data_IF_916940382028
#
_entry.id   IF_916940382028
#
_cell.length_a   1.000
_cell.length_b   1.000
_cell.length_c   1.000
_cell.angle_alpha   90.00
_cell.angle_beta   90.00
_cell.angle_gamma   90.00
#
_symmetry.space_group_name_H-M   'P 1'
#
loop_
_entity.id
_entity.type
_entity.pdbx_description
1 polymer ?
#
# COMPACT_ATOMS: atom_id res chain seq x y z
N UNK A 1 10.06 -2.99 27.49
CA UNK A 1 9.18 -3.38 25.96
C UNK A 1 7.89 -2.19 25.87
N UNK A 2 7.43 -1.55 25.07
CA UNK A 2 6.49 -0.86 25.30
C UNK A 2 5.25 -1.55 24.38
N UNK A 3 4.18 -1.96 25.41
CA UNK A 3 3.39 -2.72 24.44
C UNK A 3 2.02 -1.96 23.70
N UNK A 4 2.57 -2.04 22.01
CA UNK A 4 1.34 -0.94 21.45
C UNK A 4 0.18 -1.99 21.51
N UNK A 5 -1.18 -1.23 22.02
CA UNK A 5 -2.02 -1.77 22.22
C UNK A 5 -2.91 -1.78 20.84
N UNK A 6 -2.29 -2.32 19.91
CA UNK A 6 -2.91 -2.15 18.13
C UNK A 6 -3.47 -4.12 18.09
N UNK A 7 -4.25 -3.83 17.39
CA UNK A 7 -5.00 -5.31 16.86
C UNK A 7 -4.29 -5.57 15.81
N UNK A 8 -4.29 -7.13 16.02
CA UNK A 8 -3.23 -7.61 14.47
C UNK A 8 -4.37 -7.69 13.63
N UNK A 9 -4.45 -7.43 12.48
CA UNK A 9 -5.66 -7.79 11.14
C UNK A 9 -4.97 -9.36 10.38
N UNK A 10 -5.96 -10.32 10.52
CA UNK A 10 -5.63 -11.50 10.18
C UNK A 10 -5.04 -11.51 8.52
N UNK A 11 -3.67 -11.70 8.32
CA UNK A 11 -3.08 -11.55 6.93
C UNK A 11 -2.98 -13.23 6.35
N UNK A 12 -3.42 -13.52 5.28
CA UNK A 12 -3.28 -14.83 4.78
C UNK A 12 -1.61 -14.62 4.22
N UNK A 13 -0.94 -16.45 4.04
CA UNK A 13 0.35 -16.26 3.60
C UNK A 13 0.19 -16.04 2.27
N UNK A 14 1.04 -15.23 1.17
CA UNK A 14 1.48 -15.25 0.18
C UNK A 14 0.18 -13.95 -1.14
N UNK A 15 -0.80 -13.53 0.09
CA UNK A 15 -1.66 -12.77 -0.76
C UNK A 15 -1.13 -10.97 -0.61
N UNK A 16 -0.21 -11.12 -1.34
CA UNK A 16 0.05 -9.60 -2.29
C UNK A 16 -0.83 -8.76 -2.58
N UNK A 17 -1.96 -8.96 -2.95
CA UNK A 17 -3.33 -8.91 -3.08
C UNK A 17 -4.10 -8.47 -1.81
N UNK A 18 -4.12 -8.54 -0.90
CA UNK A 18 -4.45 -8.14 0.42
C UNK A 18 -3.76 -7.04 0.68
N UNK A 19 -2.18 -7.00 0.88
CA UNK A 19 -1.62 -5.79 1.22
C UNK A 19 -1.84 -4.70 0.95
N UNK A 20 -2.05 -3.11 1.78
CA UNK A 20 -2.82 -1.94 1.49
C UNK A 20 -1.48 -1.55 0.47
N UNK A 21 -0.27 -1.41 0.11
CA UNK A 21 0.79 -1.10 -0.76
C UNK A 21 0.70 -1.84 -2.03
N UNK A 22 0.02 -2.18 -2.03
CA UNK A 22 -0.05 -2.96 -3.43
C UNK A 22 -1.27 -1.85 -4.29
N UNK A 23 -2.12 -1.13 -3.69
CA UNK A 23 -2.92 0.39 -4.34
C UNK A 23 -1.87 1.41 -4.13
N UNK A 24 -1.48 1.56 -3.88
CA UNK A 24 -0.62 2.26 -4.06
C UNK A 24 1.19 2.16 -4.31
N UNK A 25 1.78 1.28 -4.40
CA UNK A 25 3.31 0.97 -4.63
C UNK A 25 3.02 1.53 -6.35
N UNK A 26 2.16 0.62 -7.34
CA UNK A 26 2.01 1.06 -8.86
C UNK A 26 1.86 2.49 -9.09
N UNK A 27 1.93 3.41 -8.55
CA UNK A 27 1.75 4.71 -9.15
C UNK A 27 3.16 5.11 -8.74
N UNK A 28 3.66 4.75 -7.48
CA UNK A 28 5.18 5.21 -6.94
C UNK A 28 5.96 4.91 -7.91
N UNK A 29 6.22 3.12 -8.45
CA UNK A 29 6.48 2.65 -9.47
C UNK A 29 7.14 3.62 -10.90
N UNK A 30 5.81 3.70 -11.06
CA UNK A 30 5.80 4.30 -12.31
C UNK A 30 6.52 5.91 -12.08
N UNK A 31 6.30 6.94 -11.01
CA UNK A 31 6.81 7.93 -10.70
C UNK A 31 8.55 7.70 -10.54
N UNK A 32 8.68 6.69 -10.07
CA UNK A 32 10.38 6.36 -9.65
C UNK A 32 10.85 5.81 -10.98
N UNK A 33 10.15 5.12 -11.94
CA UNK A 33 10.59 5.13 -13.21
C UNK A 33 11.62 5.68 -14.44
N UNK A 34 12.92 5.04 -14.45
CA UNK A 34 14.05 5.63 -15.11
C UNK A 34 15.12 6.68 -14.58
N UNK A 35 13.82 7.34 -12.71
CA UNK A 35 14.99 8.38 -11.87
C UNK A 35 16.76 7.01 -11.44
N UNK A 36 17.83 7.56 -11.43
CA UNK A 36 19.21 7.18 -10.89
C UNK A 36 19.06 7.82 -9.94
N UNK A 37 19.37 7.37 -8.63
CA UNK A 37 19.55 8.40 -7.54
C UNK A 37 21.02 7.83 -7.11
N UNK A 38 21.83 8.66 -6.34
CA UNK A 38 23.46 8.49 -5.96
C UNK A 38 23.47 8.60 -4.32
N UNK A 39 22.30 8.38 -3.74
CA UNK A 39 22.44 8.64 -2.42
C UNK A 39 20.88 8.43 -1.86
N UNK A 40 20.81 7.81 -0.77
CA UNK A 40 19.40 7.21 0.63
C UNK A 40 18.83 8.71 0.50
N UNK A 41 19.57 9.78 0.48
CA UNK A 41 18.96 11.15 1.04
C UNK A 41 18.41 11.25 -0.38
N UNK A 42 18.86 11.80 -1.79
CA UNK A 42 18.18 11.83 -2.74
C UNK A 42 17.04 10.32 -3.01
N UNK A 43 16.81 9.46 -2.79
CA UNK A 43 15.74 8.84 -2.88
C UNK A 43 14.60 9.12 -1.47
N UNK A 44 14.74 9.10 -0.52
CA UNK A 44 13.91 9.79 0.44
C UNK A 44 13.04 11.33 0.10
N UNK A 45 13.99 12.03 -0.33
CA UNK A 45 13.76 13.66 -1.04
C UNK A 45 12.40 13.26 -1.95
N UNK A 46 12.90 12.74 -2.87
CA UNK A 46 11.77 12.34 -3.46
C UNK A 46 10.76 11.29 -3.95
N UNK A 47 10.87 10.59 -2.47
CA UNK A 47 9.23 9.49 -2.02
C UNK A 47 7.87 10.39 -1.23
N UNK A 48 9.51 11.54 -0.71
CA UNK A 48 8.64 12.98 0.25
C UNK A 48 8.01 13.89 -0.66
N UNK A 49 8.47 14.00 -1.76
CA UNK A 49 7.66 15.00 -2.58
C UNK A 49 6.64 14.23 -3.16
N UNK A 50 7.02 13.03 -4.22
CA UNK A 50 5.66 12.25 -4.48
C UNK A 50 4.26 12.16 -3.90
N UNK A 51 4.78 12.01 -2.37
CA UNK A 51 3.39 11.77 -1.16
C UNK A 51 3.22 13.32 -0.99
N UNK A 52 4.20 14.34 -0.65
CA UNK A 52 3.18 15.82 -0.49
C UNK A 52 2.33 16.36 -1.58
N UNK A 53 2.15 15.04 -2.67
CA UNK A 53 1.34 15.93 -4.10
C UNK A 53 0.09 15.78 -3.58
N UNK A 54 -0.53 14.35 -2.94
CA UNK A 54 -1.59 13.77 -2.30
C UNK A 54 -1.80 14.52 -0.96
N UNK A 55 -3.73 15.00 -1.18
CA UNK A 55 -4.16 15.15 -0.04
C UNK A 55 -4.72 13.85 0.69
N UNK A 56 -5.44 13.91 1.86
CA UNK A 56 -5.62 12.70 2.60
C UNK A 56 -7.05 12.23 1.67
N UNK A 57 -7.51 12.24 1.24
CA UNK A 57 -8.59 12.16 -0.04
C UNK A 57 -8.35 10.82 -0.80
N UNK A 58 -6.62 10.89 -1.22
CA UNK A 58 -5.87 9.98 -1.77
C UNK A 58 -5.70 8.49 -1.07
N UNK A 59 -5.27 9.10 -0.04
CA UNK A 59 -4.64 7.99 0.66
C UNK A 59 -6.19 7.05 1.37
N UNK A 60 -7.33 7.82 1.46
CA UNK A 60 -8.48 7.53 2.32
C UNK A 60 -9.30 6.44 0.78
N UNK A 61 -9.04 6.62 -0.21
CA UNK A 61 -9.87 6.13 -1.30
C UNK A 61 -8.80 4.64 -1.35
N UNK A 62 -7.70 4.78 -1.47
CA UNK A 62 -6.65 3.60 -1.78
C UNK A 62 -7.39 2.72 -0.51
N UNK A 63 -7.16 3.14 0.68
CA UNK A 63 -8.05 2.22 1.99
C UNK A 63 -9.41 1.75 1.74
N UNK A 64 -10.07 2.79 1.14
CA UNK A 64 -11.64 2.01 1.03
C UNK A 64 -11.47 1.08 -0.52
N UNK A 65 -10.49 0.98 -1.37
CA UNK A 65 -10.26 0.00 -2.33
C UNK A 65 -9.50 -1.06 -1.69
N UNK A 66 -9.00 -1.32 -0.77
CA UNK A 66 -8.60 -2.23 0.36
C UNK A 66 -9.35 -3.04 1.17
N UNK A 67 -10.21 -2.33 1.52
CA UNK A 67 -11.31 -2.67 2.29
C UNK A 67 -12.20 -3.61 1.44
N UNK A 68 -12.39 -2.99 0.65
CA UNK A 68 -13.57 -3.39 -0.34
C UNK A 68 -12.71 -5.26 -1.10
N UNK A 69 -11.88 -5.02 -1.20
CA UNK A 69 -11.05 -6.59 -1.72
C UNK A 69 -10.64 -7.27 -0.59
N UNK A 70 -10.67 -6.63 0.85
CA UNK A 70 -10.90 -8.05 1.92
C UNK A 70 -11.81 -8.34 2.07
N UNK A 71 -13.31 -7.49 1.75
CA UNK A 71 -14.53 -8.08 1.82
C UNK A 71 -15.11 -9.29 0.97
N UNK A 72 -14.60 -8.71 -0.17
CA UNK A 72 -14.51 -10.02 -1.79
C UNK A 72 -13.71 -11.43 -1.27
N UNK A 73 -12.27 -11.64 -0.45
CA UNK A 73 -11.63 -12.44 -0.22
C UNK A 73 -12.45 -12.74 0.80
N UNK A 74 -12.71 -12.59 2.06
CA UNK A 74 -13.87 -13.27 2.78
C UNK A 74 -15.01 -14.06 2.30
N UNK A 75 -15.64 -13.02 1.14
CA UNK A 75 -16.80 -14.12 0.73
C UNK A 75 -16.36 -14.46 -0.43
N UNK A 76 -15.40 -15.05 -1.24
CA UNK A 76 -14.88 -16.02 -1.94
C UNK A 76 -14.11 -17.36 -1.09
N UNK A 77 -14.41 -17.51 0.21
CA UNK A 77 -13.60 -18.10 0.89
C UNK A 77 -12.07 -18.36 0.82
N UNK A 78 -11.62 -17.80 0.85
CA UNK A 78 -10.09 -17.67 0.58
C UNK A 78 -9.34 -18.01 -0.84
N UNK A 79 -10.02 -17.57 -2.08
CA UNK A 79 -9.77 -17.63 -3.19
C UNK A 79 -8.85 -16.33 -3.42
N UNK A 80 -8.09 -16.51 -4.63
CA UNK A 80 -7.40 -15.45 -4.92
C UNK A 80 -8.42 -14.33 -5.06
N UNK A 81 -8.67 -12.75 -5.17
CA UNK A 81 -9.34 -11.84 -5.96
C UNK A 81 -8.65 -10.97 -7.09
N UNK A 82 -8.86 -11.68 -8.30
CA UNK A 82 -8.24 -10.45 -9.20
C UNK A 82 -8.67 -9.30 -9.29
N UNK A 83 -7.76 -8.52 -9.48
CA UNK A 83 -7.47 -6.94 -9.50
C UNK A 83 -8.45 -6.15 -9.97
#
# INVERSE_FOLDING_TARGET
>A
MVELRYELLPHPPYSPDLASCDFFFPNLKKWLGGKKFTSNVEVIAEIEAYFAEFDKSYFSEGLKKWQKRWKKYILLKRNYVEK
#
